data_IF_034112232237
#
_entry.id   IF_034112232237
#
_cell.length_a   1.000
_cell.length_b   1.000
_cell.length_c   1.000
_cell.angle_alpha   90.00
_cell.angle_beta   90.00
_cell.angle_gamma   90.00
#
_symmetry.space_group_name_H-M   'P 1'
#
loop_
_entity.id
_entity.type
_entity.pdbx_description
1 polymer ?
#
# COMPACT_ATOMS: atom_id res chain seq x y z
N UNK A 1 -10.62 23.33 -41.69
CA UNK A 1 -9.72 23.91 -41.01
C UNK A 1 -10.03 22.94 -39.29
N UNK A 2 -9.21 22.40 -38.91
CA UNK A 2 -8.85 21.97 -37.52
C UNK A 2 -8.37 22.84 -36.06
N UNK A 3 -9.70 23.66 -35.85
CA UNK A 3 -9.16 24.27 -34.47
C UNK A 3 -8.37 23.82 -33.71
N UNK A 4 -6.95 24.07 -33.52
CA UNK A 4 -6.12 23.36 -32.71
C UNK A 4 -6.08 24.11 -31.18
N UNK A 5 -7.03 23.50 -30.30
CA UNK A 5 -7.48 24.16 -28.65
C UNK A 5 -6.05 23.93 -28.04
N UNK A 6 -4.98 25.28 -28.18
CA UNK A 6 -3.70 25.22 -27.45
C UNK A 6 -4.00 24.78 -25.93
N UNK A 7 -3.16 23.90 -25.32
CA UNK A 7 -3.35 23.23 -24.06
C UNK A 7 -2.41 24.45 -23.50
N UNK A 8 -3.09 24.88 -22.18
CA UNK A 8 -2.87 25.94 -21.56
C UNK A 8 -1.11 25.35 -21.12
N UNK A 9 -0.53 26.04 -20.72
CA UNK A 9 1.14 25.92 -20.81
C UNK A 9 1.19 26.42 -19.78
N UNK A 10 1.68 25.97 -18.46
CA UNK A 10 2.32 26.03 -17.10
C UNK A 10 2.81 27.22 -17.33
N UNK A 11 2.87 28.29 -16.19
CA UNK A 11 3.64 29.46 -16.51
C UNK A 11 4.57 29.43 -15.12
N UNK A 12 4.36 28.44 -14.35
CA UNK A 12 5.32 28.44 -13.51
C UNK A 12 5.29 26.79 -12.64
N UNK A 13 6.59 26.23 -12.20
CA UNK A 13 6.67 25.15 -11.65
C UNK A 13 6.19 25.18 -10.05
N UNK A 14 5.32 24.54 -10.03
CA UNK A 14 5.02 24.47 -8.67
C UNK A 14 5.69 24.17 -7.52
N UNK A 15 6.42 24.81 -6.48
CA UNK A 15 7.48 24.79 -5.66
C UNK A 15 6.56 24.22 -4.05
N UNK A 16 6.33 22.62 -3.91
CA UNK A 16 5.64 22.60 -2.61
C UNK A 16 6.61 23.41 -1.59
N UNK A 17 5.77 23.97 -0.86
CA UNK A 17 6.13 24.71 0.03
C UNK A 17 6.69 23.65 1.79
N UNK A 18 5.82 22.31 1.50
CA UNK A 18 5.89 21.87 2.50
C UNK A 18 7.77 20.84 2.32
N UNK A 19 8.32 20.74 3.61
CA UNK A 19 9.51 20.71 3.66
C UNK A 19 9.35 19.07 4.53
N UNK A 20 9.18 18.17 3.78
CA UNK A 20 9.08 16.80 4.50
C UNK A 20 10.91 16.33 5.25
N UNK A 21 10.19 16.15 6.51
CA UNK A 21 12.01 15.59 7.16
C UNK A 21 12.53 14.60 6.53
N UNK A 22 13.47 14.18 6.65
CA UNK A 22 14.24 13.27 5.91
C UNK A 22 13.66 11.77 7.18
N UNK A 23 13.40 11.73 8.17
CA UNK A 23 13.08 10.94 9.46
C UNK A 23 12.03 10.49 8.93
N UNK A 24 10.78 11.14 8.09
CA UNK A 24 9.42 11.21 7.88
C UNK A 24 9.35 10.00 6.43
N UNK A 25 10.44 10.47 5.61
CA UNK A 25 10.68 10.06 4.58
C UNK A 25 11.02 8.46 4.50
N UNK A 26 12.06 8.33 5.29
CA UNK A 26 13.14 6.88 5.60
C UNK A 26 11.77 6.22 6.37
N UNK A 27 10.68 6.76 7.31
CA UNK A 27 9.93 5.79 7.63
C UNK A 27 8.75 5.34 6.59
N UNK A 28 8.42 6.27 5.75
CA UNK A 28 7.38 5.43 4.78
C UNK A 28 8.04 4.81 3.73
N UNK A 29 9.31 4.96 3.69
CA UNK A 29 10.33 3.93 2.86
C UNK A 29 10.22 2.46 3.10
N UNK A 30 11.00 2.57 4.60
CA UNK A 30 10.41 1.23 5.08
C UNK A 30 8.86 0.65 5.55
N UNK A 31 8.06 1.49 5.48
CA UNK A 31 6.82 1.12 5.67
C UNK A 31 6.26 0.46 4.16
N UNK A 32 6.20 0.75 3.17
CA UNK A 32 6.31 0.79 2.23
C UNK A 32 6.95 -0.91 1.55
N UNK A 33 8.49 -1.04 1.94
CA UNK A 33 9.29 -1.92 1.61
C UNK A 33 8.65 -3.42 2.16
N UNK A 34 8.43 -2.95 3.64
CA UNK A 34 7.59 -4.40 4.53
C UNK A 34 6.21 -4.52 3.65
N UNK A 35 5.34 -3.37 3.60
CA UNK A 35 4.21 -4.38 2.55
C UNK A 35 4.38 -4.61 1.62
N UNK A 36 5.19 -4.48 0.88
CA UNK A 36 6.24 -4.69 -0.73
C UNK A 36 6.22 -6.17 -0.57
N UNK A 37 6.70 -6.76 0.57
CA UNK A 37 7.44 -8.07 0.53
C UNK A 37 6.16 -9.16 0.93
N UNK A 38 4.93 -8.59 1.27
CA UNK A 38 3.57 -9.36 1.60
C UNK A 38 3.37 -9.22 0.52
N UNK A 39 3.32 -8.30 -0.79
CA UNK A 39 2.23 -7.56 -1.31
C UNK A 39 0.88 -7.29 -0.66
N UNK A 40 0.82 -6.61 0.12
CA UNK A 40 -0.44 -6.17 0.60
C UNK A 40 -0.53 -3.97 0.21
N UNK A 41 -1.23 -4.15 -0.09
CA UNK A 41 -1.80 -2.72 -0.79
C UNK A 41 -2.17 -1.61 0.40
N UNK A 42 -1.14 -1.04 0.23
CA UNK A 42 -0.93 0.34 1.34
C UNK A 42 -2.19 1.44 1.31
N UNK A 43 -2.23 1.73 -0.06
CA UNK A 43 -3.19 2.98 -0.47
C UNK A 43 -4.25 2.07 -1.04
N UNK A 44 -5.26 1.56 -0.70
CA UNK A 44 -6.55 1.40 -1.54
C UNK A 44 -7.18 2.46 -1.21
N UNK A 45 -7.54 2.95 -2.10
CA UNK A 45 -8.72 4.13 -2.68
C UNK A 45 -9.91 3.60 -3.40
N UNK A 46 -10.65 3.20 -1.59
CA UNK A 46 -11.91 2.72 -1.91
C UNK A 46 -12.53 1.32 -2.14
N UNK A 47 -12.79 -0.21 -1.46
CA UNK A 47 -13.00 -0.38 -1.69
C UNK A 47 -13.55 -1.16 0.03
N UNK A 48 -14.77 -0.49 0.60
CA UNK A 48 -15.55 -0.94 1.28
C UNK A 48 -16.29 -2.61 1.42
N UNK A 49 -14.84 -2.96 1.14
CA UNK A 49 -14.99 -4.85 0.92
C UNK A 49 -14.09 -5.25 2.30
N UNK A 50 -14.31 -4.59 3.40
CA UNK A 50 -14.24 -5.42 4.80
C UNK A 50 -14.57 -6.36 4.63
N UNK A 51 -14.34 -7.66 4.37
CA UNK A 51 -15.25 -9.19 4.32
C UNK A 51 -14.60 -9.08 5.55
N UNK A 52 -15.66 -10.08 6.53
CA UNK A 52 -14.85 -10.44 7.38
C UNK A 52 -14.36 -12.04 7.41
N UNK A 53 -13.70 -12.34 5.93
CA UNK A 53 -12.84 -13.35 6.10
C UNK A 53 -11.46 -13.17 7.13
N UNK A 54 -11.01 -14.35 7.28
CA UNK A 54 -10.27 -14.13 8.34
C UNK A 54 -8.74 -13.90 7.52
N UNK A 55 -8.64 -13.88 6.24
CA UNK A 55 -7.53 -13.72 5.51
C UNK A 55 -7.80 -12.10 5.95
N UNK A 56 -8.67 -11.13 5.42
CA UNK A 56 -8.65 -9.90 5.17
C UNK A 56 -8.36 -9.42 7.21
N UNK A 57 -9.12 -10.33 7.79
CA UNK A 57 -8.42 -9.88 9.57
C UNK A 57 -7.12 -10.23 10.08
N UNK A 58 -6.13 -10.81 9.26
CA UNK A 58 -4.92 -11.20 8.72
C UNK A 58 -4.08 -10.04 8.67
N UNK A 59 -4.90 -9.85 7.38
CA UNK A 59 -4.11 -7.98 6.67
C UNK A 59 -4.17 -7.26 7.53
N UNK A 60 -5.39 -6.87 7.93
CA UNK A 60 -5.71 -5.82 8.83
C UNK A 60 -4.92 -5.92 10.24
N UNK A 61 -4.59 -7.07 10.75
CA UNK A 61 -3.75 -6.81 11.91
C UNK A 61 -2.40 -6.85 11.07
N UNK A 62 -1.70 -7.66 10.52
CA UNK A 62 -0.37 -7.06 9.89
C UNK A 62 -0.16 -5.61 9.44
N UNK A 63 -1.22 -4.97 9.26
CA UNK A 63 -0.79 -3.59 8.97
C UNK A 63 -0.86 -2.35 9.99
N UNK A 64 -2.30 -2.92 10.98
CA UNK A 64 -2.45 -1.97 12.23
C UNK A 64 -1.16 -2.27 13.64
N UNK A 65 -0.80 -3.44 13.78
CA UNK A 65 0.11 -3.63 14.75
C UNK A 65 1.44 -3.68 13.97
N UNK A 66 2.09 -3.89 12.77
CA UNK A 66 3.22 -4.30 12.29
C UNK A 66 3.87 -2.78 11.82
N UNK A 67 3.06 -2.59 10.51
CA UNK A 67 3.73 -1.87 9.35
C UNK A 67 3.44 -0.17 9.64
N UNK A 68 2.47 0.03 10.50
CA UNK A 68 1.75 1.24 10.49
C UNK A 68 3.14 1.96 11.73
N UNK A 69 3.07 0.68 12.42
CA UNK A 69 3.83 1.05 13.87
C UNK A 69 5.94 0.98 13.63
N UNK A 70 5.77 0.47 12.56
CA UNK A 70 6.88 0.94 11.65
C UNK A 70 8.25 -0.83 12.38
N UNK A 71 7.17 -1.48 12.60
CA UNK A 71 8.20 -2.86 13.46
C UNK A 71 8.24 -4.08 12.54
N UNK A 72 8.55 -4.86 12.72
CA UNK A 72 9.00 -5.74 11.63
C UNK A 72 7.65 -6.91 11.93
N UNK A 73 7.43 -7.77 11.30
CA UNK A 73 6.47 -8.69 11.11
C UNK A 73 6.79 -10.01 11.33
N UNK A 74 6.51 -10.61 12.60
CA UNK A 74 6.87 -12.15 13.02
C UNK A 74 6.86 -13.14 11.93
N UNK A 75 7.93 -13.71 12.01
CA UNK A 75 7.79 -14.97 10.63
C UNK A 75 6.72 -15.93 10.88
N UNK A 76 6.61 -16.29 11.87
CA UNK A 76 5.24 -17.24 12.09
C UNK A 76 3.88 -16.37 11.23
N UNK A 77 3.48 -15.00 11.52
CA UNK A 77 2.29 -14.94 10.96
C UNK A 77 2.85 -13.66 9.61
N UNK A 78 4.12 -14.08 8.59
CA UNK A 78 4.11 -13.70 7.73
C UNK A 78 3.66 -15.18 6.39
N UNK A 79 4.59 -16.41 7.17
CA UNK A 79 4.08 -17.56 6.37
C UNK A 79 2.85 -17.92 6.87
N UNK A 80 1.91 -17.45 7.68
CA UNK A 80 0.13 -17.81 7.75
C UNK A 80 0.01 -16.80 6.52
N UNK A 81 0.27 -15.66 6.84
CA UNK A 81 -0.51 -14.96 5.68
C UNK A 81 -0.16 -15.19 4.38
N UNK A 82 1.05 -15.70 4.05
CA UNK A 82 1.59 -16.06 2.40
C UNK A 82 0.97 -17.22 2.13
N UNK A 83 0.54 -18.54 3.07
CA UNK A 83 0.12 -19.84 3.07
C UNK A 83 -1.36 -18.95 2.46
N UNK A 84 -2.32 -18.45 3.43
CA UNK A 84 -3.37 -17.99 2.91
C UNK A 84 -3.93 -17.11 1.61
N UNK A 85 -2.61 -16.56 1.52
CA UNK A 85 -2.48 -15.67 -0.29
C UNK A 85 -2.75 -16.76 -0.83
N UNK A 86 -1.51 -17.81 -1.09
CA UNK A 86 -1.17 -18.63 -1.96
C UNK A 86 -2.39 -19.25 -2.48
N UNK A 87 -3.34 -20.24 -1.21
CA UNK A 87 -4.46 -20.77 -1.18
C UNK A 87 -6.03 -20.26 -1.93
N UNK A 88 -6.02 -18.83 -1.94
CA UNK A 88 -6.51 -17.71 -2.03
C UNK A 88 -6.64 -17.77 -3.58
N UNK A 89 -5.37 -17.53 -4.33
CA UNK A 89 -4.75 -17.42 -5.59
C UNK A 89 -5.30 -18.36 -6.39
N UNK A 90 -4.74 -19.55 -5.59
CA UNK A 90 -5.17 -21.25 -6.32
C UNK A 90 -6.35 -21.28 -6.76
N UNK A 91 -7.53 -20.83 -5.51
CA UNK A 91 -9.23 -21.15 -5.39
C UNK A 91 -9.33 -19.78 -6.38
N UNK A 92 -9.04 -18.75 -7.04
CA UNK A 92 -9.62 -17.96 -7.85
C UNK A 92 -9.30 -18.92 -9.25
N UNK A 93 -8.42 -19.40 -9.75
CA UNK A 93 -7.91 -19.50 -10.96
C UNK A 93 -8.04 -20.92 -11.10
N UNK A 94 -9.34 -21.30 -10.54
CA UNK A 94 -9.86 -22.74 -10.70
C UNK A 94 -11.42 -22.60 -10.94
#
# INVERSE_FOLDING_TARGET
MVNIVDKPKPTSSYKSPLRIPDELKQFTERREQRAKELGIALYVLGTDTRSDDEFQKLEDYIMENFIDLDLDVPEDIKKKYLEMKKDRENSHNK
#
